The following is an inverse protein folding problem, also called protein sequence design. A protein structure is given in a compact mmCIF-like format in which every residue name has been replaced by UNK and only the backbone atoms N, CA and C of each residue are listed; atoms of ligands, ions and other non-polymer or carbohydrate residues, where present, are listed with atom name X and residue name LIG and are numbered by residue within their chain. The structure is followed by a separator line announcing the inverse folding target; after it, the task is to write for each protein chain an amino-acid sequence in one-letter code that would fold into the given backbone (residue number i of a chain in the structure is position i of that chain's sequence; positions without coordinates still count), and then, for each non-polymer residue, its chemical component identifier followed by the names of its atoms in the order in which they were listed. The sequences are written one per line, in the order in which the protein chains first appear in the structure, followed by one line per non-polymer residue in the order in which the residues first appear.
data_IF_526636414060
#
_entry.id   IF_526636414060
#
_cell.length_a   1.000
_cell.length_b   1.000
_cell.length_c   1.000
_cell.angle_alpha   90.00
_cell.angle_beta   90.00
_cell.angle_gamma   90.00
#
_symmetry.space_group_name_H-M   'P 1'
#
loop_
_entity.id
_entity.type
_entity.pdbx_description
1 polymer ?
#
# COMPACT_ATOMS: atom_id res chain seq x y z
N UNK A 1 -11.29 -6.37 7.55
CA UNK A 1 -11.41 -4.90 7.47
C UNK A 1 -12.07 -4.59 6.63
N UNK A 2 -13.16 -3.90 7.18
CA UNK A 2 -14.32 -3.64 5.78
C UNK A 2 -14.55 -2.52 5.71
N UNK A 3 -14.86 -1.99 4.53
CA UNK A 3 -14.76 -0.36 3.79
C UNK A 3 -16.72 -0.67 2.89
N UNK A 4 -16.70 1.07 3.46
CA UNK A 4 -18.28 1.19 2.82
C UNK A 4 -18.30 2.53 2.49
N UNK A 5 -19.41 2.76 1.37
CA UNK A 5 -19.52 4.19 0.87
C UNK A 5 -18.53 4.71 0.00
N UNK A 6 -18.15 5.86 0.13
CA UNK A 6 -17.10 6.32 -0.97
C UNK A 6 -15.86 5.93 -0.95
N UNK A 7 -15.30 5.32 0.27
CA UNK A 7 -14.11 4.70 0.46
C UNK A 7 -13.87 3.53 -0.11
N UNK A 8 -14.78 2.94 -0.83
CA UNK A 8 -15.08 1.59 -1.41
C UNK A 8 -14.44 1.97 -2.88
N UNK A 9 -14.65 3.15 -3.08
CA UNK A 9 -14.36 3.70 -4.37
C UNK A 9 -12.74 3.84 -4.10
N UNK A 10 -12.44 4.84 -3.55
CA UNK A 10 -10.94 4.60 -3.64
C UNK A 10 -10.02 3.62 -3.44
N UNK A 11 -10.51 2.59 -3.06
CA UNK A 11 -9.84 1.47 -2.60
C UNK A 11 -9.52 0.93 -3.89
N UNK A 12 -10.97 0.52 -4.50
CA UNK A 12 -11.11 0.13 -6.00
C UNK A 12 -10.09 0.22 -6.89
N UNK A 13 -9.94 1.71 -7.09
CA UNK A 13 -9.07 2.33 -7.78
C UNK A 13 -7.49 2.50 -7.60
N UNK A 14 -7.31 2.95 -6.50
CA UNK A 14 -6.14 3.02 -6.24
C UNK A 14 -5.41 2.07 -5.65
N UNK A 15 -5.87 0.97 -4.38
CA UNK A 15 -5.24 0.61 -3.71
C UNK A 15 -4.96 -1.02 -4.18
N UNK A 16 -3.67 -1.75 -4.14
CA UNK A 16 -3.07 -2.93 -4.93
C UNK A 16 -2.85 -3.70 -3.45
N UNK A 17 -2.44 -4.87 -3.43
CA UNK A 17 -1.68 -5.37 -3.02
C UNK A 17 -0.18 -4.52 -2.99
N UNK A 18 0.26 -4.78 -0.99
CA UNK A 18 1.43 -4.96 -0.91
C UNK A 18 2.00 -3.12 -0.50
N UNK A 19 0.10 -2.28 -1.01
CA UNK A 19 0.14 -0.74 -0.57
C UNK A 19 0.10 -0.51 1.18
N UNK A 20 1.05 0.01 1.76
CA UNK A 20 0.52 0.90 2.92
C UNK A 20 -0.45 1.43 2.88
N UNK A 21 -1.33 1.54 4.16
CA UNK A 21 -2.39 1.96 4.44
C UNK A 21 -2.47 2.66 5.95
N UNK A 22 -2.46 3.96 6.12
CA UNK A 22 -3.03 3.66 7.38
C UNK A 22 -4.45 4.14 7.51
N UNK A 23 -5.26 3.77 8.89
CA UNK A 23 -6.62 3.41 8.58
C UNK A 23 -7.30 3.59 10.20
N UNK A 24 -8.09 4.45 10.16
CA UNK A 24 -8.95 4.86 11.07
C UNK A 24 -10.39 4.15 11.22
N UNK A 25 -10.85 3.65 12.27
CA UNK A 25 -12.46 2.97 12.52
C UNK A 25 -12.57 2.28 13.58
N UNK A 26 -13.25 1.36 13.61
CA UNK A 26 -13.39 0.51 15.18
C UNK A 26 -13.78 -0.44 14.77
N UNK A 27 -12.90 -1.46 15.62
CA UNK A 27 -13.28 -2.96 15.94
C UNK A 27 -14.86 -3.26 15.98
N UNK A 28 -15.00 -4.38 15.32
CA UNK A 28 -16.54 -5.23 14.98
C UNK A 28 -16.63 -6.32 15.61
N UNK A 29 -17.00 -7.11 16.42
CA UNK A 29 -17.05 -8.47 16.37
C UNK A 29 -18.40 -9.13 15.93
N UNK A 30 -18.29 -10.27 15.02
CA UNK A 30 -19.50 -10.94 14.54
C UNK A 30 -19.34 -12.18 14.67
N UNK A 31 -20.40 -13.07 14.96
CA UNK A 31 -20.60 -14.39 14.95
C UNK A 31 -21.39 -14.58 13.69
N UNK A 32 -20.75 -15.80 13.24
CA UNK A 32 -22.19 -16.74 12.47
C UNK A 32 -21.76 -18.02 12.91
N UNK A 33 -23.12 -18.64 12.45
CA UNK A 33 -23.19 -20.14 11.93
C UNK A 33 -23.05 -20.57 11.18
N UNK A 34 -22.27 -21.75 11.07
CA UNK A 34 -22.56 -22.75 9.59
C UNK A 34 -23.94 -24.01 10.08
N UNK A 35 -24.27 -24.08 8.53
CA UNK A 35 -25.57 -25.50 8.56
C UNK A 35 -25.08 -26.27 9.37
N UNK A 36 -24.05 -26.14 9.90
CA UNK A 36 -23.52 -27.93 10.89
C UNK A 36 -23.51 -27.36 12.37
N UNK A 37 -24.16 -26.20 12.56
CA UNK A 37 -24.04 -25.63 14.29
C UNK A 37 -22.49 -24.93 14.34
N UNK A 38 -21.60 -24.86 13.80
CA UNK A 38 -20.52 -24.56 14.27
C UNK A 38 -20.29 -23.04 14.27
N UNK A 39 -19.79 -22.74 15.46
CA UNK A 39 -19.99 -21.04 15.54
C UNK A 39 -18.71 -20.57 15.17
N UNK A 40 -18.49 -19.33 14.14
CA UNK A 40 -17.42 -18.81 13.72
C UNK A 40 -17.57 -17.24 14.38
N UNK A 41 -16.01 -17.04 14.58
CA UNK A 41 -15.91 -15.73 15.31
C UNK A 41 -15.58 -15.01 14.52
N UNK A 42 -15.73 -13.68 14.65
CA UNK A 42 -15.10 -12.54 13.15
C UNK A 42 -14.74 -11.56 14.25
N UNK A 43 -13.41 -11.09 13.78
CA UNK A 43 -13.03 -9.56 14.09
C UNK A 43 -12.68 -8.59 12.79
N UNK A 44 -13.51 -7.67 12.75
CA UNK A 44 -13.05 -7.29 11.54
C UNK A 44 -12.53 -5.58 12.35
N UNK A 45 -12.18 -4.71 11.40
CA UNK A 45 -11.81 -3.03 11.30
C UNK A 45 -12.87 -2.78 10.53
N UNK A 46 -14.30 -1.77 11.16
CA UNK A 46 -14.87 -0.99 9.87
C UNK A 46 -14.26 -0.24 10.00
N UNK A 47 -13.95 0.51 8.44
CA UNK A 47 -12.89 1.84 7.87
C UNK A 47 -13.72 2.65 7.95
N UNK A 48 -13.46 4.03 8.96
CA UNK A 48 -14.16 5.17 8.68
C UNK A 48 -13.51 6.20 7.84
N UNK A 49 -12.15 6.08 8.07
CA UNK A 49 -11.21 6.99 7.19
C UNK A 49 -10.03 6.00 7.08
N UNK A 50 -9.41 6.35 5.92
CA UNK A 50 -8.04 5.80 5.14
C UNK A 50 -7.08 7.04 4.73
N UNK A 51 -5.83 6.60 4.81
CA UNK A 51 -4.76 7.48 4.05
C UNK A 51 -3.60 6.38 3.45
N UNK A 52 -3.72 6.61 2.08
CA UNK A 52 -2.59 5.94 1.59
C UNK A 52 -0.77 6.38 1.69
N UNK A 53 -0.07 5.31 2.07
CA UNK A 53 1.65 5.51 3.13
C UNK A 53 1.85 5.03 1.43
N UNK A 54 2.36 6.20 0.76
CA UNK A 54 3.10 5.37 -0.56
C UNK A 54 4.08 4.33 -0.63
N UNK A 55 4.42 3.22 -1.48
CA UNK A 55 4.93 2.75 -1.34
C UNK A 55 6.71 2.87 -1.29
N UNK A 56 6.95 2.76 -0.15
CA UNK A 56 8.84 2.71 0.25
C UNK A 56 9.56 1.69 -0.74
N UNK A 57 9.08 1.47 -2.32
CA UNK A 57 9.92 0.71 -3.36
C UNK A 57 9.69 1.09 -4.31
N UNK A 58 10.64 1.59 -5.07
CA UNK A 58 10.91 1.02 -6.44
C UNK A 58 9.69 1.71 -7.52
N UNK A 59 9.80 2.60 -8.07
CA UNK A 59 8.81 2.81 -9.59
C UNK A 59 9.42 1.30 -10.12
N UNK A 60 8.80 0.07 -10.92
CA UNK A 60 8.57 -0.28 -11.61
C UNK A 60 7.35 -0.65 -11.87
N UNK A 61 7.45 1.07 -12.76
CA UNK A 61 5.84 0.83 -14.16
C UNK A 61 6.95 -0.07 -15.72
N UNK A 62 6.27 -1.16 -16.03
CA UNK A 62 6.91 -2.01 -16.69
C UNK A 62 7.23 -1.47 -18.33
N UNK A 63 7.77 -1.91 -18.42
CA UNK A 63 8.34 -2.71 -20.14
C UNK A 63 7.94 -1.54 -21.10
N UNK A 64 9.16 -0.75 -22.02
CA UNK A 64 9.16 -0.53 -22.92
C UNK A 64 10.46 -0.61 -23.31
N UNK A 65 10.98 -1.30 -24.02
CA UNK A 65 11.99 -2.11 -25.05
C UNK A 65 12.80 -0.54 -26.02
N UNK A 66 14.40 0.06 -26.01
CA UNK A 66 14.64 0.90 -26.77
C UNK A 66 16.06 1.08 -26.37
N UNK A 67 17.26 1.55 -27.12
CA UNK A 67 18.49 1.42 -26.81
C UNK A 67 19.43 3.01 -26.52
N UNK A 68 20.69 2.43 -26.54
CA UNK A 68 21.86 3.36 -26.58
C UNK A 68 21.73 4.97 -26.25
N UNK A 69 22.70 5.17 -25.64
CA UNK A 69 23.30 6.46 -25.13
C UNK A 69 24.36 6.85 -23.79
N UNK A 70 25.58 6.18 -24.36
CA UNK A 70 26.63 6.53 -23.90
C UNK A 70 27.34 7.91 -23.87
N UNK A 71 27.51 8.38 -22.19
CA UNK A 71 28.30 9.90 -22.18
C UNK A 71 28.49 10.13 -20.72
N UNK A 72 29.75 10.70 -20.51
CA UNK A 72 30.74 10.23 -19.54
C UNK A 72 30.83 10.89 -18.20
N UNK A 73 31.56 9.91 -17.36
CA UNK A 73 31.53 10.23 -16.12
C UNK A 73 32.45 10.91 -16.03
N UNK A 74 31.88 12.12 -15.00
CA UNK A 74 33.20 13.47 -14.73
C UNK A 74 31.74 13.72 -13.43
N UNK A 75 32.14 13.49 -12.55
CA UNK A 75 31.80 14.31 -11.35
C UNK A 75 33.14 14.22 -10.45
N UNK A 76 33.36 15.60 -10.16
CA UNK A 76 35.21 15.79 -9.52
C UNK A 76 34.81 15.34 -8.12
N UNK A 77 35.96 14.71 -7.76
CA UNK A 77 36.31 14.68 -6.23
C UNK A 77 36.87 15.61 -5.93
N UNK A 78 35.95 16.36 -4.65
CA UNK A 78 35.94 17.37 -4.06
C UNK A 78 36.55 16.85 -2.56
N UNK A 79 37.80 16.95 -2.24
CA UNK A 79 38.89 16.98 -1.14
C UNK A 79 37.73 17.97 -0.22
N UNK A 80 37.40 17.57 0.69
CA UNK A 80 37.31 18.10 1.70
C UNK A 80 38.63 17.83 2.54
N UNK A 81 39.40 18.63 3.57
CA UNK A 81 40.51 18.40 4.17
C UNK A 81 39.73 19.12 5.70
N UNK A 82 39.54 18.06 6.43
CA UNK A 82 39.04 18.14 7.57
C UNK A 82 40.28 18.35 7.99
N UNK A 83 40.40 19.65 9.35
CA UNK A 83 41.01 20.02 10.22
C UNK A 83 40.95 18.71 11.56
#
# INVERSE_FOLDING_TARGET
MTFFGRVVDVVEQYVKKGDRLFVEGRIEYSQTQDDQGVTRYWTDIVVNEMVMLGSTGGGNYGGGGGPEGEGPLAALTLEVQNR
#
